data_IF_880619583525
#
_entry.id   IF_880619583525
#
_cell.length_a   1.000
_cell.length_b   1.000
_cell.length_c   1.000
_cell.angle_alpha   90.00
_cell.angle_beta   90.00
_cell.angle_gamma   90.00
#
_symmetry.space_group_name_H-M   'P 1'
#
loop_
_entity.id
_entity.type
_entity.pdbx_description
1 polymer ?
#
# COMPACT_ATOMS: atom_id res chain seq x y z
N UNK A 1 -53.22 9.56 -17.85
CA UNK A 1 -51.87 9.14 -17.72
C UNK A 1 -51.21 8.28 -18.78
N UNK A 2 -50.49 9.26 -19.86
CA UNK A 2 -49.96 8.66 -20.86
C UNK A 2 -48.56 7.61 -19.79
N UNK A 3 -49.23 6.27 -20.25
CA UNK A 3 -47.78 4.93 -20.40
C UNK A 3 -46.42 5.22 -19.97
N UNK A 4 -46.29 4.98 -18.70
CA UNK A 4 -44.44 5.03 -18.38
C UNK A 4 -44.13 4.21 -19.23
N UNK A 5 -44.89 2.75 -19.54
CA UNK A 5 -44.17 2.09 -20.66
C UNK A 5 -44.00 1.75 -21.84
N UNK A 6 -44.92 3.18 -22.80
CA UNK A 6 -44.16 3.20 -23.99
C UNK A 6 -42.93 4.38 -23.97
N UNK A 7 -42.60 5.30 -22.96
CA UNK A 7 -41.64 5.82 -23.09
C UNK A 7 -40.56 5.07 -22.56
N UNK A 8 -40.21 3.63 -22.27
CA UNK A 8 -39.15 3.01 -22.40
C UNK A 8 -38.16 2.30 -23.64
N UNK A 9 -37.94 3.08 -24.17
CA UNK A 9 -36.68 3.09 -25.31
C UNK A 9 -35.67 2.45 -24.77
N UNK A 10 -36.41 1.03 -25.57
CA UNK A 10 -34.83 0.25 -25.48
C UNK A 10 -33.45 0.98 -25.29
N UNK A 11 -32.24 0.89 -24.98
CA UNK A 11 -31.11 1.52 -24.64
C UNK A 11 -30.75 1.39 -26.61
N UNK A 12 -30.30 1.95 -27.32
CA UNK A 12 -29.19 1.82 -27.99
C UNK A 12 -28.04 0.65 -27.70
N UNK A 13 -27.54 0.11 -28.56
CA UNK A 13 -26.56 -0.47 -28.23
C UNK A 13 -25.00 0.12 -27.75
N UNK A 14 -24.68 0.62 -28.60
CA UNK A 14 -23.54 1.93 -27.67
C UNK A 14 -23.97 2.37 -26.70
N UNK A 15 -25.34 3.16 -26.10
CA UNK A 15 -25.76 3.11 -24.81
C UNK A 15 -25.52 2.13 -23.76
N UNK A 16 -25.97 0.97 -24.25
CA UNK A 16 -26.11 -0.17 -23.41
C UNK A 16 -24.29 -0.82 -22.88
N UNK A 17 -23.53 -0.52 -24.11
CA UNK A 17 -21.81 -0.65 -24.11
C UNK A 17 -21.71 0.59 -23.29
N UNK A 18 -21.89 1.51 -22.97
CA UNK A 18 -21.49 2.82 -22.33
C UNK A 18 -22.25 2.30 -20.97
N UNK A 19 -23.03 2.00 -20.86
CA UNK A 19 -23.37 2.21 -19.16
C UNK A 19 -22.77 0.64 -18.85
N UNK A 20 -22.40 -0.40 -19.32
CA UNK A 20 -21.96 -1.51 -18.94
C UNK A 20 -20.26 -1.39 -18.39
N UNK A 21 -19.78 -0.57 -19.62
CA UNK A 21 -18.51 0.43 -19.39
C UNK A 21 -18.49 1.16 -17.83
N UNK A 22 -19.44 1.90 -17.87
CA UNK A 22 -19.19 2.86 -16.00
C UNK A 22 -19.61 2.56 -15.35
N UNK A 23 -20.41 0.70 -15.48
CA UNK A 23 -20.93 -0.31 -14.29
C UNK A 23 -19.86 -0.44 -13.42
N UNK A 24 -19.27 -1.42 -14.88
CA UNK A 24 -18.07 -1.88 -14.22
C UNK A 24 -16.70 -1.11 -13.92
N UNK A 25 -16.27 0.20 -14.70
CA UNK A 25 -15.73 0.84 -13.48
C UNK A 25 -15.75 1.30 -12.41
N UNK A 26 -17.31 1.37 -11.86
CA UNK A 26 -17.74 1.92 -10.78
C UNK A 26 -17.59 0.33 -9.87
N UNK A 27 -17.60 -0.74 -10.35
CA UNK A 27 -17.29 -1.91 -9.00
C UNK A 27 -15.51 -2.09 -9.43
N UNK A 28 -14.60 -2.05 -9.93
CA UNK A 28 -13.75 -2.43 -9.99
C UNK A 28 -12.74 -1.35 -8.93
N UNK A 29 -13.42 -0.10 -8.72
CA UNK A 29 -13.00 0.90 -8.02
C UNK A 29 -13.29 0.73 -6.47
N UNK A 30 -14.65 0.07 -6.00
CA UNK A 30 -15.02 -0.32 -4.91
C UNK A 30 -14.45 -1.39 -4.74
N UNK A 31 -14.12 -2.52 -5.59
CA UNK A 31 -13.66 -3.54 -4.87
C UNK A 31 -12.15 -3.07 -4.77
N UNK A 32 -11.29 -2.68 -5.38
CA UNK A 32 -10.19 -1.71 -4.85
C UNK A 32 -10.28 -0.97 -3.62
N UNK A 33 -10.66 -0.32 -3.13
CA UNK A 33 -11.12 0.29 -1.94
C UNK A 33 -11.41 -0.65 -1.15
N UNK A 34 -12.52 -1.81 -1.29
CA UNK A 34 -12.74 -2.75 -0.28
C UNK A 34 -11.43 -3.61 0.04
N UNK A 35 -11.02 -3.92 -0.69
CA UNK A 35 -9.27 -4.49 -0.77
C UNK A 35 -8.49 -3.42 0.04
N UNK A 36 -8.27 -2.33 -0.23
CA UNK A 36 -7.28 -1.40 0.69
C UNK A 36 -7.87 -1.59 2.09
N UNK A 37 -9.50 -1.12 2.49
CA UNK A 37 -10.07 -1.29 3.48
C UNK A 37 -9.52 -2.55 4.31
N UNK A 38 -9.89 -3.75 3.71
CA UNK A 38 -9.56 -4.94 4.17
C UNK A 38 -8.26 -4.95 4.83
N UNK A 39 -7.16 -4.87 3.90
CA UNK A 39 -5.65 -5.37 3.66
C UNK A 39 -5.02 -4.23 5.23
N UNK A 40 -6.00 -2.81 5.48
CA UNK A 40 -5.18 -1.64 6.74
C UNK A 40 -6.25 -2.90 7.57
N UNK A 41 -7.56 -3.15 7.42
CA UNK A 41 -7.86 -3.84 8.89
C UNK A 41 -7.17 -5.04 9.32
N UNK A 42 -6.56 -6.04 8.61
CA UNK A 42 -5.62 -7.12 8.85
C UNK A 42 -4.52 -6.20 9.36
N UNK A 43 -3.96 -5.58 8.91
CA UNK A 43 -2.48 -5.12 9.84
C UNK A 43 -2.83 -4.43 11.30
N UNK A 44 -4.25 -3.40 11.20
CA UNK A 44 -4.51 -3.60 12.69
C UNK A 44 -4.72 -4.61 13.82
N UNK A 45 -5.24 -5.76 13.04
CA UNK A 45 -5.55 -7.19 13.94
C UNK A 45 -4.37 -7.72 14.27
N UNK A 46 -3.36 -8.00 13.04
CA UNK A 46 -2.28 -8.59 13.32
C UNK A 46 -1.57 -7.73 14.39
N UNK A 47 -1.26 -6.33 14.52
CA UNK A 47 -0.46 -5.56 15.09
C UNK A 47 -1.27 -5.71 16.75
N UNK A 48 -2.55 -5.54 17.06
CA UNK A 48 -3.43 -5.44 18.17
C UNK A 48 -3.35 -6.84 18.54
N UNK A 49 -2.78 -7.93 17.91
CA UNK A 49 -2.65 -9.62 18.36
C UNK A 49 -1.03 -9.48 19.25
N UNK A 50 -0.23 -8.94 18.45
CA UNK A 50 1.13 -8.76 18.71
C UNK A 50 1.39 -7.97 19.81
N UNK A 51 0.45 -6.85 20.14
CA UNK A 51 0.20 -6.33 21.53
C UNK A 51 -0.02 -6.98 22.41
N UNK A 52 -0.97 -7.65 22.12
CA UNK A 52 -1.26 -8.64 23.66
C UNK A 52 -0.64 -9.25 24.19
N UNK A 53 0.57 -9.81 22.95
CA UNK A 53 1.56 -10.71 23.11
C UNK A 53 2.98 -10.24 23.71
N UNK A 54 2.96 -9.14 23.20
CA UNK A 54 4.22 -8.41 23.71
C UNK A 54 4.09 -7.62 24.80
N UNK A 55 3.77 -7.23 25.22
CA UNK A 55 2.08 -5.90 26.30
C UNK A 55 3.01 -5.07 25.68
N UNK A 56 3.60 -4.37 25.01
CA UNK A 56 4.56 -3.24 24.65
C UNK A 56 3.53 -2.18 23.85
N UNK A 57 3.42 -1.40 24.90
CA UNK A 57 2.90 0.07 24.25
C UNK A 57 3.50 0.62 23.42
N UNK A 58 4.99 1.19 23.48
CA UNK A 58 5.65 1.72 22.25
C UNK A 58 5.83 1.42 21.21
N UNK A 59 5.85 -0.02 20.68
CA UNK A 59 5.68 -0.91 19.49
C UNK A 59 4.77 -0.27 19.10
N UNK A 60 3.44 -0.97 19.84
CA UNK A 60 2.34 -0.54 18.96
C UNK A 60 2.26 0.85 18.81
N UNK A 61 2.46 2.18 19.98
CA UNK A 61 2.46 2.98 19.14
C UNK A 61 3.12 3.69 17.99
N UNK A 62 4.24 3.13 18.10
CA UNK A 62 5.17 2.95 16.49
C UNK A 62 4.42 2.19 15.40
N UNK A 63 4.33 1.42 15.70
CA UNK A 63 3.08 0.74 14.73
C UNK A 63 1.82 1.13 13.80
N UNK A 64 1.06 1.74 14.55
CA UNK A 64 0.04 2.13 14.42
C UNK A 64 -0.01 3.82 14.03
N UNK A 65 0.85 4.23 14.65
CA UNK A 65 1.39 6.03 14.13
C UNK A 65 1.68 5.23 12.43
N UNK A 66 2.96 4.45 12.57
CA UNK A 66 2.96 4.16 10.89
C UNK A 66 2.33 3.90 10.29
N UNK A 67 1.30 2.74 10.68
CA UNK A 67 0.01 2.33 9.24
C UNK A 67 -0.54 3.65 9.32
N UNK A 68 -1.00 4.46 10.15
CA UNK A 68 -2.12 5.52 9.95
C UNK A 68 -1.36 6.67 9.02
N UNK A 69 0.12 6.96 8.77
CA UNK A 69 0.69 7.65 7.79
C UNK A 69 0.89 6.57 6.43
N UNK A 70 0.93 5.53 6.50
CA UNK A 70 0.67 4.67 5.14
C UNK A 70 -1.16 4.66 4.72
N UNK A 71 -1.83 4.37 5.27
CA UNK A 71 -3.30 4.72 5.21
C UNK A 71 -3.43 6.19 4.17
N UNK A 72 -2.85 6.91 4.53
CA UNK A 72 -3.36 8.44 4.21
C UNK A 72 -1.93 8.70 3.28
N UNK A 73 -1.23 7.97 2.34
CA UNK A 73 -0.06 8.52 1.79
C UNK A 73 -0.12 10.01 0.92
N UNK A 74 -1.36 10.16 -0.05
CA UNK A 74 -1.65 11.39 -0.15
C UNK A 74 -2.68 11.84 0.83
N UNK A 75 -2.34 13.29 1.28
CA UNK A 75 -3.72 14.13 1.83
C UNK A 75 -3.79 14.79 0.51
N UNK A 76 -6.03 14.41 -0.13
CA UNK A 76 -6.12 15.03 -1.31
C UNK A 76 -5.79 16.26 -1.57
N UNK A 77 -5.05 17.33 -1.08
CA UNK A 77 -4.68 18.74 -1.74
C UNK A 77 -3.24 17.95 -1.95
N UNK A 78 -2.42 17.23 -1.92
CA UNK A 78 -1.22 17.59 -2.29
C UNK A 78 -1.07 16.21 -3.26
N UNK A 79 -1.89 15.23 -3.60
CA UNK A 79 -1.72 14.62 -4.77
C UNK A 79 -1.71 15.37 -6.14
N UNK A 80 -2.55 16.30 -6.10
CA UNK A 80 -2.25 17.01 -7.46
C UNK A 80 -1.27 18.04 -7.92
N UNK A 81 -0.60 18.43 -6.79
CA UNK A 81 0.54 19.38 -6.87
C UNK A 81 1.79 18.47 -6.70
N UNK A 82 2.58 17.59 -6.19
CA UNK A 82 3.16 16.80 -5.83
C UNK A 82 3.79 16.62 -7.65
N UNK A 83 5.16 17.00 -8.05
CA UNK A 83 5.89 16.76 -9.10
C UNK A 83 6.06 15.14 -8.47
N UNK A 84 6.54 14.26 -9.69
CA UNK A 84 6.73 13.13 -9.49
C UNK A 84 7.90 12.48 -8.92
N UNK A 85 8.95 13.36 -8.94
CA UNK A 85 9.62 13.14 -7.82
C UNK A 85 9.98 13.29 -6.74
N UNK A 86 9.32 14.03 -6.23
CA UNK A 86 8.98 13.84 -4.56
C UNK A 86 8.25 12.71 -4.45
N UNK A 87 7.08 12.29 -5.03
CA UNK A 87 6.10 11.13 -4.70
C UNK A 87 7.33 9.62 -4.58
N UNK A 88 8.41 10.30 -4.92
CA UNK A 88 8.95 8.62 -5.69
C UNK A 88 9.75 8.43 -4.35
N UNK A 89 10.22 9.48 -3.94
CA UNK A 89 11.23 9.82 -2.45
C UNK A 89 9.51 9.62 -1.50
N UNK A 90 9.00 10.00 -1.39
CA UNK A 90 7.64 9.54 -0.13
C UNK A 90 7.68 8.12 -0.49
N UNK A 91 7.61 7.23 -1.29
CA UNK A 91 7.66 5.88 -1.52
C UNK A 91 8.48 5.58 -1.03
N UNK A 92 10.09 6.06 -1.13
CA UNK A 92 11.18 5.52 -0.15
C UNK A 92 11.06 5.72 0.63
N UNK A 93 10.75 6.72 1.21
CA UNK A 93 10.69 7.51 2.71
C UNK A 93 9.99 5.70 3.61
N UNK A 94 8.74 5.50 2.92
CA UNK A 94 7.59 4.72 3.67
C UNK A 94 8.29 3.55 3.09
N UNK A 95 8.87 3.02 2.32
CA UNK A 95 9.24 1.27 2.20
C UNK A 95 10.53 1.20 3.40
N UNK A 96 11.59 1.88 3.37
CA UNK A 96 12.55 2.16 4.78
C UNK A 96 11.99 2.29 5.74
N UNK A 97 10.63 2.72 6.27
CA UNK A 97 10.30 3.05 7.02
C UNK A 97 9.80 1.57 7.41
N UNK A 98 8.77 0.90 7.00
CA UNK A 98 8.44 -0.49 7.18
C UNK A 98 9.62 -1.14 7.95
N UNK A 99 10.57 -1.20 7.05
CA UNK A 99 11.80 -2.21 7.36
C UNK A 99 12.15 -1.70 8.78
N UNK A 100 12.70 -0.44 8.75
CA UNK A 100 13.15 0.07 10.05
C UNK A 100 12.41 -0.16 11.17
N UNK A 101 10.52 -0.05 11.34
CA UNK A 101 9.83 0.02 12.33
C UNK A 101 10.12 -1.74 13.16
N UNK A 102 10.03 -2.48 11.29
CA UNK A 102 9.54 -4.00 12.42
C UNK A 102 10.71 -4.46 12.24
N UNK A 103 12.19 -4.02 11.72
CA UNK A 103 13.29 -4.53 12.41
C UNK A 103 13.87 -4.21 14.01
N UNK A 104 13.23 -2.96 14.18
CA UNK A 104 13.26 -2.06 15.96
C UNK A 104 12.38 -3.03 16.66
N UNK A 105 10.76 -3.38 16.14
CA UNK A 105 10.29 -4.93 16.60
C UNK A 105 10.86 -6.05 17.26
N UNK A 106 11.46 -6.63 16.05
CA UNK A 106 11.92 -7.90 15.81
C UNK A 106 13.07 -7.59 16.48
N UNK A 107 14.11 -6.93 16.70
CA UNK A 107 14.99 -7.09 17.38
C UNK A 107 14.86 -7.15 18.73
N UNK A 108 13.94 -6.05 19.26
CA UNK A 108 13.04 -5.68 20.67
C UNK A 108 12.54 -7.31 21.00
N UNK A 109 12.08 -8.37 20.48
CA UNK A 109 11.87 -9.49 20.52
C UNK A 109 12.98 -10.82 21.13
N UNK A 110 13.77 -10.18 20.11
CA UNK A 110 14.84 -10.99 20.31
C UNK A 110 15.77 -10.42 21.40
N UNK A 111 16.02 -9.30 21.80
CA UNK A 111 16.56 -8.87 22.88
C UNK A 111 15.77 -8.95 24.34
N UNK A 112 14.74 -8.56 24.56
CA UNK A 112 14.12 -8.02 25.88
C UNK A 112 13.14 -9.90 25.82
N UNK A 113 12.97 -10.51 24.95
CA UNK A 113 12.51 -11.75 25.22
C UNK A 113 11.17 -12.13 25.21
N UNK A 114 10.38 -12.95 25.68
CA UNK A 114 9.34 -13.16 25.90
C UNK A 114 9.05 -12.71 27.49
N UNK A 115 7.33 -12.02 27.48
CA UNK A 115 6.32 -11.72 28.89
C UNK A 115 6.27 -13.00 29.71
N UNK A 116 7.27 -13.65 30.05
CA UNK A 116 7.16 -15.19 30.87
C UNK A 116 6.46 -15.38 31.74
N UNK A 117 5.75 -14.16 32.45
CA UNK A 117 4.78 -14.39 33.84
C UNK A 117 3.54 -13.74 33.96
N UNK A 118 2.25 -14.57 33.42
CA UNK A 118 0.94 -13.35 33.69
C UNK A 118 0.97 -13.02 35.41
N UNK A 119 0.83 -12.10 35.13
CA UNK A 119 0.47 -11.36 36.46
C UNK A 119 -1.07 -11.83 37.26
N UNK A 120 -1.37 -12.56 36.79
CA UNK A 120 -3.00 -13.18 36.31
C UNK A 120 -2.82 -14.36 37.53
N UNK A 121 -3.50 -14.84 38.43
CA UNK A 121 -3.55 -16.13 38.83
C UNK A 121 -4.02 -16.93 38.32
N UNK A 122 -5.27 -16.71 37.37
CA UNK A 122 -6.36 -17.71 36.74
C UNK A 122 -5.38 -18.28 35.13
N UNK A 123 -3.90 -17.74 35.04
CA UNK A 123 -3.35 -18.28 33.75
C UNK A 123 -3.79 -17.28 32.36
N UNK A 124 -5.05 -16.31 32.50
CA UNK A 124 -5.41 -15.35 31.66
C UNK A 124 -4.15 -14.38 31.63
N UNK A 125 -4.62 -13.89 30.25
CA UNK A 125 -3.85 -12.66 29.84
C UNK A 125 -4.57 -11.47 30.24
N UNK A 126 -3.83 -10.49 30.94
CA UNK A 126 -4.71 -9.28 31.58
C UNK A 126 -3.83 -8.61 31.08
N UNK A 127 -4.22 -7.31 29.55
CA UNK A 127 -4.32 -6.30 28.99
C UNK A 127 -2.97 -5.08 30.06
N UNK A 128 -2.28 -4.57 30.04
CA UNK A 128 -2.07 -3.92 31.06
C UNK A 128 -2.74 -2.63 31.52
N UNK A 129 -3.72 -2.37 30.53
CA UNK A 129 -4.74 -0.62 30.72
C UNK A 129 -5.43 -0.53 29.48
N UNK A 130 -5.43 -1.33 28.80
CA UNK A 130 -6.45 -0.96 27.72
C UNK A 130 -7.84 -1.75 26.45
N UNK A 131 -6.85 -2.88 26.59
CA UNK A 131 -7.39 -4.04 25.70
C UNK A 131 -7.21 -5.45 26.42
N UNK A 132 -8.74 -6.35 26.98
CA UNK A 132 -8.18 -7.90 27.25
C UNK A 132 -9.01 -8.33 25.83
N UNK A 133 -8.38 -9.57 25.45
CA UNK A 133 -8.83 -10.75 25.25
C UNK A 133 -9.05 -11.32 25.57
N UNK A 134 -10.46 -12.19 26.28
CA UNK A 134 -10.59 -13.61 26.89
C UNK A 134 -10.49 -14.28 25.63
N UNK A 135 -9.17 -15.33 26.20
CA UNK A 135 -8.94 -16.71 25.66
C UNK A 135 -7.26 -16.75 24.77
N UNK A 136 -6.90 -15.59 24.91
CA UNK A 136 -5.99 -15.64 24.29
C UNK A 136 -4.57 -16.05 25.20
N UNK A 137 -3.57 -16.93 24.65
CA UNK A 137 -2.72 -17.58 25.93
C UNK A 137 -1.45 -16.58 25.69
N UNK A 138 0.16 -16.94 26.81
CA UNK A 138 0.95 -16.21 26.25
C UNK A 138 1.40 -16.73 25.29
N UNK A 139 2.68 -16.21 24.63
CA UNK A 139 3.50 -16.55 23.37
C UNK A 139 4.00 -18.19 23.92
N UNK A 140 4.28 -18.50 23.09
CA UNK A 140 4.86 -20.44 23.22
C UNK A 140 6.66 -19.92 23.33
N UNK A 141 6.97 -19.19 22.33
CA UNK A 141 8.49 -18.87 22.57
C UNK A 141 9.03 -17.56 21.58
N UNK A 142 9.85 -17.62 21.36
CA UNK A 142 10.50 -16.02 20.47
C UNK A 142 9.96 -16.28 19.23
N UNK A 143 10.25 -17.34 18.78
CA UNK A 143 9.75 -17.68 17.24
C UNK A 143 8.44 -17.54 16.77
N UNK A 144 7.76 -17.76 18.07
CA UNK A 144 5.86 -17.11 17.68
C UNK A 144 6.22 -15.32 17.35
N UNK A 145 6.71 -14.73 18.44
CA UNK A 145 6.76 -12.82 17.81
C UNK A 145 7.16 -13.14 16.54
N UNK A 146 8.43 -13.57 16.12
CA UNK A 146 8.98 -12.97 15.23
C UNK A 146 8.39 -13.42 13.87
N UNK A 147 7.55 -14.83 14.04
CA UNK A 147 6.81 -15.20 12.45
C UNK A 147 5.40 -13.96 12.52
N UNK A 148 4.66 -13.38 13.80
CA UNK A 148 4.19 -12.25 13.92
C UNK A 148 4.73 -11.05 13.20
N UNK A 149 5.86 -10.37 13.36
CA UNK A 149 7.03 -9.79 13.02
C UNK A 149 6.76 -9.71 11.64
N UNK A 150 7.57 -10.79 10.89
CA UNK A 150 7.49 -11.43 9.42
C UNK A 150 6.71 -10.98 8.90
N UNK A 151 4.92 -11.43 9.38
CA UNK A 151 3.76 -11.93 9.26
C UNK A 151 3.26 -10.22 8.62
N UNK A 152 3.09 -9.21 10.10
CA UNK A 152 2.87 -7.85 9.47
C UNK A 152 3.68 -6.86 8.86
N UNK A 153 5.30 -7.19 8.92
CA UNK A 153 5.91 -6.66 7.63
C UNK A 153 5.39 -7.38 6.39
N UNK A 154 5.64 -8.56 5.89
CA UNK A 154 4.83 -8.92 5.12
C UNK A 154 3.16 -8.26 4.55
N UNK A 155 2.53 -7.97 5.43
CA UNK A 155 1.11 -7.48 4.84
C UNK A 155 1.49 -5.96 5.15
N UNK A 156 2.33 -5.28 5.70
CA UNK A 156 2.58 -4.27 5.80
C UNK A 156 2.86 -3.66 4.21
N UNK A 157 4.09 -4.35 3.69
CA UNK A 157 4.60 -4.77 1.97
C UNK A 157 3.94 -4.87 1.27
N UNK A 158 2.89 -5.40 1.21
CA UNK A 158 1.22 -5.73 0.34
C UNK A 158 0.71 -4.50 0.37
N UNK A 159 0.24 -3.86 1.55
CA UNK A 159 -0.50 -2.83 1.85
C UNK A 159 0.17 -1.53 1.22
N UNK A 160 1.92 -1.22 1.58
CA UNK A 160 2.45 -0.28 0.49
C UNK A 160 2.05 -0.37 -1.19
N UNK A 161 2.13 -1.55 -1.71
CA UNK A 161 2.26 -1.61 -2.95
C UNK A 161 0.78 -1.41 -3.78
N UNK A 162 -0.57 -2.08 -2.76
CA UNK A 162 -1.46 -1.60 -2.93
C UNK A 162 -1.78 0.01 -2.72
N UNK A 163 -1.30 0.52 -1.60
CA UNK A 163 -1.80 2.10 -1.98
C UNK A 163 -0.53 2.88 -2.24
N UNK A 164 0.62 3.05 -2.82
CA UNK A 164 1.67 3.42 -3.63
C UNK A 164 2.00 3.22 -4.84
N UNK A 165 1.67 2.02 -5.39
CA UNK A 165 1.95 1.55 -6.75
C UNK A 165 0.86 1.26 -7.45
N UNK A 166 -0.14 1.01 -7.33
CA UNK A 166 -1.83 0.86 -7.94
C UNK A 166 -2.05 2.10 -8.17
N UNK A 167 -2.01 2.60 -9.42
CA UNK A 167 -2.64 4.12 -10.02
C UNK A 167 -3.99 3.73 -10.26
N UNK A 168 -4.77 4.24 -9.58
CA UNK A 168 -6.31 4.05 -9.57
C UNK A 168 -6.89 4.38 -11.18
N UNK A 169 -6.17 5.10 -11.75
CA UNK A 169 -6.21 5.37 -12.93
C UNK A 169 -5.94 4.26 -14.26
N UNK A 170 -4.22 3.94 -14.21
CA UNK A 170 -4.02 2.86 -14.61
C UNK A 170 -5.11 1.44 -14.47
N UNK A 171 -5.21 1.10 -13.81
CA UNK A 171 -6.33 -0.20 -12.78
C UNK A 171 -7.82 0.13 -13.16
N UNK A 172 -8.29 1.25 -13.67
CA UNK A 172 -9.71 1.72 -14.12
C UNK A 172 -10.07 1.69 -15.25
N UNK A 173 -8.60 2.32 -16.84
CA UNK A 173 -8.65 2.25 -17.56
C UNK A 173 -8.34 1.52 -18.46
N UNK A 174 -7.58 -0.08 -17.85
CA UNK A 174 -7.20 -1.16 -18.83
C UNK A 174 -6.52 -0.70 -20.33
N UNK A 175 -5.35 -0.29 -19.80
CA UNK A 175 -4.25 -0.10 -21.39
C UNK A 175 -4.77 0.24 -22.57
N UNK A 176 -4.95 1.55 -22.78
CA UNK A 176 -4.98 2.60 -23.57
C UNK A 176 -3.47 2.66 -24.11
N UNK A 177 -2.63 2.60 -23.14
CA UNK A 177 -0.74 3.29 -22.92
C UNK A 177 -0.07 1.96 -23.39
N UNK A 178 0.03 0.75 -23.76
CA UNK A 178 0.72 -0.42 -24.05
C UNK A 178 0.99 -0.90 -25.74
N UNK A 179 -0.32 -0.53 -26.46
CA UNK A 179 -0.66 -0.69 -27.39
C UNK A 179 -0.27 0.13 -28.63
N UNK A 180 0.82 -0.23 -28.78
CA UNK A 180 1.70 1.06 -29.66
C UNK A 180 1.56 0.47 -30.84
N UNK A 181 0.79 0.79 -31.89
CA UNK A 181 0.95 0.50 -33.39
C UNK A 181 0.90 -0.61 -33.64
N UNK A 182 0.42 -1.19 -34.57
CA UNK A 182 0.27 -2.12 -35.68
C UNK A 182 -0.85 -3.19 -35.96
N UNK A 183 -1.99 -3.12 -35.13
CA UNK A 183 -3.33 -3.59 -35.74
C UNK A 183 -4.49 -3.78 -35.85
N UNK A 184 -5.18 -3.00 -36.67
CA UNK A 184 -6.24 -2.68 -37.28
C UNK A 184 -7.26 -3.78 -37.01
N UNK A 185 -6.91 -5.08 -36.41
CA UNK A 185 -7.69 -6.01 -35.87
C UNK A 185 -7.79 -5.88 -34.61
N UNK A 186 -7.70 -4.89 -33.94
CA UNK A 186 -8.21 -4.48 -32.96
C UNK A 186 -9.42 -3.48 -32.59
N UNK A 187 -9.28 -3.23 -33.89
CA UNK A 187 -10.74 -1.86 -33.71
C UNK A 187 -12.06 -3.13 -33.56
N UNK A 188 -11.94 -4.17 -34.21
CA UNK A 188 -13.21 -4.90 -33.67
C UNK A 188 -13.33 -5.69 -32.83
N UNK A 189 -12.13 -5.72 -32.01
CA UNK A 189 -12.51 -6.47 -30.40
C UNK A 189 -12.79 -5.25 -29.13
N UNK A 190 -13.19 -4.63 -29.51
CA UNK A 190 -13.50 -2.82 -29.26
C UNK A 190 -14.88 -3.12 -29.17
N UNK A 191 -15.89 -3.46 -29.92
CA UNK A 191 -17.13 -3.94 -30.04
C UNK A 191 -17.45 -5.22 -29.29
N UNK A 192 -17.19 -5.29 -27.78
CA UNK A 192 -16.77 -6.50 -26.87
C UNK A 192 -17.86 -5.84 -26.25
N UNK A 193 -19.15 -6.76 -25.85
CA UNK A 193 -20.38 -6.20 -25.45
C UNK A 193 -20.50 -6.34 -23.84
N UNK A 194 -19.45 -5.68 -23.08
CA UNK A 194 -19.46 -5.73 -21.79
C UNK A 194 -19.89 -7.19 -20.80
N UNK A 195 -19.72 -8.05 -21.56
CA UNK A 195 -20.29 -9.59 -20.65
C UNK A 195 -19.21 -10.44 -20.66
N UNK A 196 -18.52 -10.34 -22.27
CA UNK A 196 -17.64 -11.44 -22.44
C UNK A 196 -15.95 -11.57 -21.63
N UNK A 197 -15.91 -10.23 -20.50
CA UNK A 197 -15.10 -10.49 -19.49
C UNK A 197 -13.45 -10.81 -19.78
N UNK A 198 -13.40 -9.82 -20.67
CA UNK A 198 -11.68 -9.02 -20.81
C UNK A 198 -11.18 -8.64 -19.86
N UNK A 199 -11.22 -9.66 -18.81
CA UNK A 199 -10.92 -9.13 -17.00
C UNK A 199 -9.02 -9.11 -17.65
N UNK A 200 -8.55 -7.69 -17.60
CA UNK A 200 -7.20 -7.62 -16.90
C UNK A 200 -7.20 -7.72 -15.72
N UNK A 201 -5.98 -8.98 -15.50
CA UNK A 201 -5.93 -9.55 -14.50
C UNK A 201 -4.71 -8.18 -13.47
N UNK A 202 -5.30 -7.55 -12.93
CA UNK A 202 -4.59 -6.55 -12.14
C UNK A 202 -3.08 -7.44 -10.75
N UNK A 203 -1.97 -7.82 -12.22
CA UNK A 203 -0.73 -8.18 -11.69
C UNK A 203 0.05 -7.44 -10.85
N UNK A 204 -0.59 -7.60 -9.36
CA UNK A 204 0.33 -6.75 -8.61
C UNK A 204 1.93 -7.26 -8.17
N UNK A 205 2.74 -7.81 -8.62
CA UNK A 205 4.00 -7.90 -9.04
C UNK A 205 5.06 -6.95 -7.73
N UNK A 206 4.96 -7.24 -6.37
CA UNK A 206 5.51 -6.64 -5.38
C UNK A 206 7.21 -6.49 -5.18
N UNK A 207 7.83 -7.80 -6.20
CA UNK A 207 9.12 -7.71 -6.56
C UNK A 207 9.29 -6.30 -7.53
N UNK A 208 8.74 -6.84 -8.75
CA UNK A 208 9.28 -6.28 -9.75
C UNK A 208 8.95 -4.22 -9.04
N UNK A 209 7.50 -3.96 -8.36
CA UNK A 209 7.37 -2.66 -7.64
C UNK A 209 8.47 -2.30 -6.95
N UNK A 210 9.29 -3.31 -5.61
CA UNK A 210 10.07 -2.93 -4.56
C UNK A 210 11.40 -3.15 -5.43
N UNK A 211 12.08 -3.26 -6.42
CA UNK A 211 12.93 -3.11 -7.20
C UNK A 211 12.98 -1.96 -8.58
N UNK A 212 12.09 -1.97 -8.45
CA UNK A 212 11.96 -1.13 -9.52
C UNK A 212 12.18 0.82 -8.57
N UNK A 213 11.45 0.61 -7.61
CA UNK A 213 12.19 1.24 -6.79
C UNK A 213 13.33 1.81 -6.19
N UNK A 214 13.88 0.43 -5.64
CA UNK A 214 15.54 0.49 -5.44
C UNK A 214 16.37 1.23 -6.89
N UNK A 215 16.40 0.59 -7.61
CA UNK A 215 16.99 1.30 -9.12
C UNK A 215 16.90 2.37 -9.34
N UNK A 216 15.84 3.51 -9.38
CA UNK A 216 15.23 4.48 -9.23
C UNK A 216 16.11 5.31 -8.32
N UNK A 217 16.42 5.15 -7.51
CA UNK A 217 16.95 5.72 -6.35
C UNK A 217 18.24 5.90 -6.51
N UNK A 218 18.90 4.79 -6.65
CA UNK A 218 20.29 4.68 -7.53
C UNK A 218 20.89 5.45 -8.37
N UNK A 219 19.73 5.73 -9.57
CA UNK A 219 20.41 6.65 -10.98
C UNK A 219 20.15 7.71 -10.44
N UNK A 220 19.05 8.57 -9.01
CA UNK A 220 19.02 9.76 -8.75
C UNK A 220 20.05 10.15 -7.90
N UNK A 221 20.33 9.11 -7.09
CA UNK A 221 21.54 10.04 -6.39
C UNK A 221 22.91 9.97 -7.01
N UNK A 222 23.43 9.22 -8.07
CA UNK A 222 24.70 9.31 -9.37
C UNK A 222 24.09 10.33 -9.93
N UNK A 223 23.26 11.04 -10.17
CA UNK A 223 22.92 11.82 -10.37
C UNK A 223 23.00 13.60 -9.80
N UNK A 224 22.81 13.59 -8.97
CA UNK A 224 22.66 14.51 -7.71
C UNK A 224 24.29 14.64 -6.87
N UNK A 225 25.00 13.45 -7.07
CA UNK A 225 26.27 13.72 -6.34
C UNK A 225 27.51 14.56 -7.13
N UNK A 226 27.44 14.37 -8.68
CA UNK A 226 28.32 15.25 -9.04
C UNK A 226 27.61 16.62 -9.69
N UNK A 227 26.71 17.75 -9.17
CA UNK A 227 25.94 18.38 -9.04
C UNK A 227 26.35 19.16 -7.30
N UNK A 228 25.98 18.43 -6.54
CA UNK A 228 26.54 18.55 -5.08
C UNK A 228 27.61 18.97 -5.28
N UNK A 229 28.74 18.59 -5.77
CA UNK A 229 30.37 18.27 -5.87
C UNK A 229 30.91 19.47 -6.49
N UNK A 230 30.51 19.87 -7.64
CA UNK A 230 30.39 20.85 -8.44
C UNK A 230 30.05 22.34 -7.84
N UNK A 231 28.82 22.64 -6.82
CA UNK A 231 28.59 23.56 -6.26
C UNK A 231 29.12 23.79 -4.85
N UNK A 232 29.65 22.52 -4.04
CA UNK A 232 30.92 22.95 -3.01
C UNK A 232 31.89 23.67 -3.79
N UNK A 233 32.76 22.50 -4.86
CA UNK A 233 33.91 23.38 -5.20
C UNK A 233 33.78 24.79 -5.64
N UNK A 234 32.87 25.26 -6.35
CA UNK A 234 32.58 26.78 -6.94
C UNK A 234 32.28 27.43 -5.62
N UNK A 235 31.99 27.06 -4.24
CA UNK A 235 31.94 27.51 -3.10
C UNK A 235 33.10 27.81 -2.43
N UNK A 236 34.27 26.63 -2.56
CA UNK A 236 35.28 26.39 -2.00
C UNK A 236 36.01 27.48 -2.91
N UNK A 237 35.94 27.90 -4.24
CA UNK A 237 36.79 28.37 -4.88
C UNK A 237 36.61 29.99 -5.07
N UNK A 238 35.51 30.38 -5.03
CA UNK A 238 34.93 31.90 -4.22
C UNK A 238 35.19 32.17 -3.10
N UNK A 239 35.63 31.74 -1.85
CA UNK A 239 36.41 31.47 -0.51
C UNK A 239 37.87 32.21 -0.40
N UNK A 240 38.56 31.52 -1.59
CA UNK A 240 39.63 31.63 -1.91
C UNK A 240 40.13 33.14 -2.65
N UNK A 241 39.45 33.62 -2.85
CA UNK A 241 39.58 34.94 -4.00
C UNK A 241 38.84 36.24 -2.69
N UNK A 242 39.12 36.31 -1.38
CA UNK A 242 38.85 37.00 -0.80
C UNK A 242 39.82 36.45 0.70
#
# INVERSE_FOLDING_TARGET
>A
MPDLFTSLRYPNVEQTLSNNAAQLYKQKRQFLADLRTLMNTLVAVLVGILYLRDVSIFLLILRVSFQFALGSPFSGQLRYVLTEEARKEQHWFFICTIFIVNSISALSHVYYGLYSASRAVDGQLHGLWSVQFIGERLPRGRLELLVFDSLICGVQILYFCLMCTTDDLEVLSGGVSDASLNDDSILLDLVSDGYDGHVFLLTLDVWASVSNLLRIERRQRDADEPAALASIRERALQGLYV
#
